data_IF_706779060440
#
_entry.id   IF_706779060440
#
_cell.length_a   1.000
_cell.length_b   1.000
_cell.length_c   1.000
_cell.angle_alpha   90.00
_cell.angle_beta   90.00
_cell.angle_gamma   90.00
#
_symmetry.space_group_name_H-M   'P 1'
#
loop_
_entity.id
_entity.type
_entity.pdbx_description
1 polymer ?
#
# COMPACT_ATOMS: atom_id res chain seq x y z
N UNK A 1 -2.04 33.34 16.08
CA UNK A 1 -3.02 34.44 16.36
C UNK A 1 -3.19 34.77 14.51
N UNK A 2 -4.67 34.45 14.36
CA UNK A 2 -4.98 35.55 13.40
C UNK A 2 -6.10 36.34 13.54
N UNK A 3 -6.02 38.17 13.19
CA UNK A 3 -6.52 39.26 13.90
C UNK A 3 -7.74 39.46 12.59
N UNK A 4 -8.75 39.21 12.72
CA UNK A 4 -9.94 39.71 11.73
C UNK A 4 -10.28 41.30 12.14
N UNK A 5 -10.41 41.79 11.31
CA UNK A 5 -10.91 43.24 11.63
C UNK A 5 -12.26 43.39 10.31
N UNK A 6 -13.46 43.98 11.06
CA UNK A 6 -14.57 44.93 9.84
C UNK A 6 -13.48 45.89 9.83
N UNK A 7 -14.23 46.31 8.23
CA UNK A 7 -13.25 47.62 8.20
C UNK A 7 -14.78 48.63 7.56
N UNK A 8 -15.07 49.67 8.19
CA UNK A 8 -15.72 51.03 7.81
C UNK A 8 -15.12 51.85 7.26
N UNK A 9 -15.15 51.38 5.54
CA UNK A 9 -14.07 52.58 4.92
C UNK A 9 -15.17 54.21 4.91
N UNK A 10 -15.65 54.48 4.80
CA UNK A 10 -16.12 55.96 5.56
C UNK A 10 -16.07 56.43 6.65
N UNK A 11 -15.92 55.44 7.45
CA UNK A 11 -15.74 56.18 9.00
C UNK A 11 -13.93 55.46 9.37
N UNK A 12 -13.53 55.28 8.51
CA UNK A 12 -11.76 54.92 8.61
C UNK A 12 -11.56 53.99 9.86
N UNK A 13 -12.65 53.06 10.45
CA UNK A 13 -12.50 52.33 11.73
C UNK A 13 -12.36 50.95 11.43
N UNK A 14 -11.37 50.53 12.26
CA UNK A 14 -11.08 49.07 12.65
C UNK A 14 -11.81 48.50 13.82
N UNK A 15 -12.66 47.48 13.34
CA UNK A 15 -13.12 46.78 14.14
C UNK A 15 -13.02 45.43 14.63
N UNK A 16 -11.99 44.94 15.51
CA UNK A 16 -11.53 43.68 15.73
C UNK A 16 -12.64 42.21 15.86
N UNK A 17 -12.65 41.02 14.78
CA UNK A 17 -13.81 40.66 15.70
C UNK A 17 -12.97 39.44 16.54
N UNK A 18 -13.75 39.00 17.33
CA UNK A 18 -13.58 37.93 18.15
C UNK A 18 -13.83 36.79 17.19
N UNK A 19 -13.49 35.31 17.64
CA UNK A 19 -14.20 33.99 17.08
C UNK A 19 -15.41 33.99 17.75
N UNK A 20 -16.30 32.93 17.40
CA UNK A 20 -17.42 32.21 17.96
C UNK A 20 -17.35 30.82 18.18
N UNK A 21 -18.47 30.39 19.70
CA UNK A 21 -17.93 28.37 18.65
C UNK A 21 -19.34 28.38 17.83
N UNK A 22 -19.15 27.54 16.89
CA UNK A 22 -20.70 27.01 15.85
C UNK A 22 -21.23 26.43 17.04
N UNK A 23 -21.12 25.99 18.02
CA UNK A 23 -22.57 25.62 18.74
C UNK A 23 -23.55 27.26 19.67
N UNK A 24 -22.54 27.82 19.58
CA UNK A 24 -23.05 29.18 20.07
C UNK A 24 -23.99 29.86 18.81
N UNK A 25 -23.91 29.55 17.92
CA UNK A 25 -24.68 30.09 16.89
C UNK A 25 -26.00 29.68 16.24
N UNK A 26 -25.56 28.23 17.16
CA UNK A 26 -27.07 27.15 16.31
C UNK A 26 -26.66 26.23 15.73
N UNK A 27 -25.72 26.29 15.15
CA UNK A 27 -25.26 25.58 13.74
C UNK A 27 -24.61 24.16 14.60
N UNK A 28 -25.68 23.02 13.72
CA UNK A 28 -25.24 21.23 13.58
C UNK A 28 -24.82 21.02 12.55
N UNK A 29 -23.64 19.97 13.35
CA UNK A 29 -22.66 19.53 12.22
C UNK A 29 -23.19 19.14 10.95
N UNK A 30 -24.44 18.17 11.13
CA UNK A 30 -25.45 17.81 9.89
C UNK A 30 -26.17 18.42 8.74
N UNK A 31 -26.75 19.15 9.77
CA UNK A 31 -27.70 20.72 9.18
C UNK A 31 -26.96 21.32 8.49
N UNK A 32 -25.96 22.11 8.75
CA UNK A 32 -25.39 23.06 8.45
C UNK A 32 -24.13 23.39 8.38
N UNK A 33 -23.03 22.49 8.69
CA UNK A 33 -21.77 22.33 8.32
C UNK A 33 -21.32 21.72 7.53
N UNK A 34 -21.96 20.30 7.46
CA UNK A 34 -21.86 19.36 6.21
C UNK A 34 -22.74 20.14 5.20
N UNK A 35 -23.59 20.93 4.77
CA UNK A 35 -23.89 21.37 3.99
C UNK A 35 -23.51 22.41 3.34
N UNK A 36 -22.54 23.22 3.98
CA UNK A 36 -21.41 24.41 3.59
C UNK A 36 -20.42 23.98 2.82
N UNK A 37 -19.94 22.69 3.43
CA UNK A 37 -19.06 22.37 2.80
C UNK A 37 -18.77 21.32 1.57
N UNK A 38 -20.19 20.44 1.57
CA UNK A 38 -20.90 19.61 0.48
C UNK A 38 -20.81 20.89 -0.76
N UNK A 39 -21.33 22.16 -0.63
CA UNK A 39 -21.38 23.24 -1.58
C UNK A 39 -20.55 24.07 -2.30
N UNK A 40 -19.53 23.83 -0.80
CA UNK A 40 -18.33 24.57 -1.24
C UNK A 40 -16.96 23.55 -0.35
N UNK A 41 -16.61 22.77 -1.06
CA UNK A 41 -15.59 22.14 -0.16
C UNK A 41 -14.41 22.20 -0.31
N UNK A 42 -13.68 23.15 -1.07
CA UNK A 42 -12.60 23.91 -1.23
C UNK A 42 -12.34 24.40 -0.11
N UNK A 43 -13.32 24.74 0.83
CA UNK A 43 -13.10 25.27 2.64
C UNK A 43 -12.34 24.43 3.36
N UNK A 44 -12.09 23.19 2.70
CA UNK A 44 -11.21 21.98 3.28
C UNK A 44 -9.56 22.42 2.87
N UNK A 45 -9.43 23.29 2.23
CA UNK A 45 -8.20 23.82 1.71
C UNK A 45 -7.39 23.12 0.64
N UNK A 46 -8.52 22.22 0.02
CA UNK A 46 -8.23 21.67 -1.44
C UNK A 46 -8.99 21.63 -2.08
N UNK A 47 -9.08 21.24 -3.51
CA UNK A 47 -9.94 21.66 -4.48
C UNK A 47 -10.42 19.83 -4.21
N UNK A 48 -12.25 19.59 -3.94
CA UNK A 48 -12.48 18.21 -3.95
C UNK A 48 -13.54 17.85 -4.70
N UNK A 49 -14.24 16.81 -4.85
CA UNK A 49 -15.06 16.77 -6.09
C UNK A 49 -16.29 15.68 -4.45
N UNK A 50 -17.47 15.88 -3.80
CA UNK A 50 -18.39 15.49 -3.43
C UNK A 50 -18.56 14.45 -3.52
N UNK A 51 -18.34 12.67 -3.45
CA UNK A 51 -18.88 11.73 -3.95
C UNK A 51 -20.35 11.23 -3.01
N UNK A 52 -20.08 11.43 -1.96
CA UNK A 52 -21.18 11.09 -1.16
C UNK A 52 -21.86 11.72 -0.07
N UNK A 53 -22.39 12.31 0.69
CA UNK A 53 -22.82 12.57 2.69
C UNK A 53 -23.53 12.02 2.92
N UNK A 54 -23.34 11.28 4.51
CA UNK A 54 -23.61 10.59 4.84
C UNK A 54 -24.16 8.87 4.35
N UNK A 55 -23.03 8.49 4.40
CA UNK A 55 -22.89 7.09 4.11
C UNK A 55 -23.36 5.75 4.72
N UNK A 56 -23.84 5.29 4.86
CA UNK A 56 -23.87 4.37 6.12
C UNK A 56 -24.25 2.97 5.39
N UNK A 57 -24.25 2.61 4.42
CA UNK A 57 -24.37 1.34 3.69
C UNK A 57 -22.76 0.05 3.42
N UNK A 58 -21.62 0.75 4.32
CA UNK A 58 -20.54 -0.28 3.87
C UNK A 58 -20.60 -1.70 5.12
N UNK A 59 -21.34 -1.33 6.00
CA UNK A 59 -22.15 -2.65 6.87
C UNK A 59 -23.15 -2.46 7.41
N UNK A 60 -23.73 -3.29 8.35
CA UNK A 60 -24.84 -3.35 8.90
C UNK A 60 -25.02 -2.90 10.60
N UNK A 61 -24.05 -2.31 10.44
CA UNK A 61 -23.67 -0.92 11.67
C UNK A 61 -24.62 0.42 11.72
N UNK A 62 -25.12 0.67 12.26
CA UNK A 62 -25.50 2.89 12.56
C UNK A 62 -24.51 3.32 11.90
N UNK A 63 -23.51 3.11 11.69
CA UNK A 63 -22.42 4.09 11.84
C UNK A 63 -22.58 5.29 10.64
N UNK A 64 -22.18 5.89 10.19
CA UNK A 64 -22.39 6.63 8.63
C UNK A 64 -21.14 7.59 8.90
N UNK A 65 -20.44 7.63 7.59
CA UNK A 65 -19.42 8.49 7.41
C UNK A 65 -19.95 9.82 7.17
N UNK A 66 -19.19 10.75 7.24
CA UNK A 66 -20.27 12.05 7.57
C UNK A 66 -19.65 12.80 5.62
N UNK A 67 -18.60 12.41 5.40
CA UNK A 67 -18.68 12.89 3.61
C UNK A 67 -17.42 12.25 3.34
N UNK A 68 -17.45 11.17 2.09
CA UNK A 68 -16.68 10.82 0.86
C UNK A 68 -16.58 11.93 0.16
N UNK A 69 -15.19 12.39 -0.46
CA UNK A 69 -14.75 13.00 -1.74
C UNK A 69 -13.56 12.55 -2.25
N UNK A 70 -13.14 12.79 -3.45
CA UNK A 70 -12.39 12.78 -4.33
C UNK A 70 -11.17 13.68 -4.45
N UNK A 71 -10.23 13.35 -4.43
CA UNK A 71 -9.29 14.53 -4.77
C UNK A 71 -8.70 14.72 -6.44
N UNK A 72 -8.08 15.61 -6.98
CA UNK A 72 -7.69 15.57 -8.04
C UNK A 72 -6.78 14.80 -8.64
N UNK A 73 -6.17 14.04 -7.90
CA UNK A 73 -5.39 12.91 -7.98
C UNK A 73 -5.43 11.50 -8.41
N UNK A 74 -6.81 11.89 -7.96
CA UNK A 74 -7.84 10.40 -8.18
C UNK A 74 -8.03 9.60 -6.91
N UNK A 75 -7.71 10.40 -5.72
CA UNK A 75 -7.24 9.77 -4.35
C UNK A 75 -8.94 9.49 -3.56
N UNK A 76 -9.12 8.74 -2.95
CA UNK A 76 -10.53 9.25 -2.21
C UNK A 76 -9.94 9.63 -0.81
N UNK A 77 -11.17 10.48 -0.34
CA UNK A 77 -10.43 11.57 1.13
C UNK A 77 -12.31 11.28 1.81
N UNK A 78 -11.99 10.76 2.62
CA UNK A 78 -12.64 10.76 3.87
C UNK A 78 -12.46 11.78 4.60
N UNK A 79 -14.02 12.46 4.90
CA UNK A 79 -13.69 13.95 5.70
C UNK A 79 -14.53 14.08 7.18
N UNK A 80 -14.28 13.57 8.25
CA UNK A 80 -14.78 13.60 9.22
C UNK A 80 -15.08 15.27 9.96
N UNK A 81 -16.59 15.33 11.18
CA UNK A 81 -16.73 17.27 10.85
C UNK A 81 -17.05 16.67 12.63
N UNK A 82 -16.72 17.75 12.63
CA UNK A 82 -16.81 18.29 14.53
C UNK A 82 -17.49 19.94 14.16
N UNK A 83 -18.12 19.96 15.22
CA UNK A 83 -17.96 21.39 15.81
C UNK A 83 -16.85 21.71 16.25
N UNK A 84 -16.72 21.07 17.80
CA UNK A 84 -15.63 20.90 18.16
C UNK A 84 -14.81 19.85 18.49
N UNK A 85 -13.34 19.64 18.10
CA UNK A 85 -12.92 18.38 18.14
C UNK A 85 -12.32 17.67 19.30
N UNK A 86 -12.30 18.70 20.79
CA UNK A 86 -11.67 17.96 21.71
C UNK A 86 -12.49 17.16 22.63
N UNK A 87 -12.22 15.43 22.19
CA UNK A 87 -12.15 14.45 23.24
C UNK A 87 -13.62 13.95 22.07
N UNK A 88 -13.60 14.28 20.93
CA UNK A 88 -14.49 13.04 20.50
C UNK A 88 -13.73 11.72 19.22
N UNK A 89 -12.69 11.57 19.35
CA UNK A 89 -11.92 10.69 19.12
C UNK A 89 -12.67 10.44 17.53
N UNK A 90 -12.36 11.89 17.11
CA UNK A 90 -12.55 11.97 15.54
C UNK A 90 -11.34 11.20 14.15
N UNK A 91 -10.42 11.46 14.80
CA UNK A 91 -9.36 10.37 14.25
C UNK A 91 -9.45 8.90 14.10
N UNK A 92 -10.02 8.23 15.72
CA UNK A 92 -10.27 6.84 15.81
C UNK A 92 -11.46 6.85 14.31
N UNK A 93 -12.43 7.80 14.11
CA UNK A 93 -13.98 7.59 13.47
C UNK A 93 -13.99 7.23 12.02
N UNK A 94 -12.61 8.45 11.20
CA UNK A 94 -11.83 8.58 10.23
C UNK A 94 -11.11 7.54 9.96
N UNK A 95 -10.07 7.27 10.39
CA UNK A 95 -9.24 5.67 10.53
C UNK A 95 -10.14 4.22 9.97
N UNK A 96 -11.64 4.08 10.73
CA UNK A 96 -12.12 2.84 10.39
C UNK A 96 -13.26 3.47 8.53
N UNK A 97 -13.34 4.65 9.30
CA UNK A 97 -14.28 4.95 7.32
C UNK A 97 -13.30 5.10 6.32
N UNK A 98 -12.34 5.29 6.75
CA UNK A 98 -11.07 5.29 5.45
C UNK A 98 -10.36 3.45 5.14
N UNK A 99 -10.43 2.79 6.40
CA UNK A 99 -10.60 0.90 5.92
C UNK A 99 -11.43 0.66 4.95
N UNK A 100 -12.86 1.38 5.54
CA UNK A 100 -14.08 0.80 4.75
C UNK A 100 -13.73 1.00 2.66
N UNK A 101 -13.06 2.32 2.84
CA UNK A 101 -13.18 2.60 2.31
C UNK A 101 -12.18 2.29 0.93
N UNK A 102 -10.60 2.04 1.74
CA UNK A 102 -9.99 1.22 0.88
C UNK A 102 -10.09 0.20 0.30
N UNK A 103 -11.29 -0.40 0.24
CA UNK A 103 -12.00 -1.55 -0.65
C UNK A 103 -12.85 -1.35 -1.56
N UNK A 104 -13.14 -0.10 -1.73
CA UNK A 104 -14.09 0.75 -3.12
C UNK A 104 -13.34 0.71 -4.02
N UNK A 105 -14.72 0.07 -5.20
CA UNK A 105 -14.06 0.03 -6.48
C UNK A 105 -14.93 1.37 -7.16
N UNK A 106 -13.93 1.57 -8.38
CA UNK A 106 -14.15 2.31 -9.17
C UNK A 106 -15.56 2.27 -9.61
N UNK A 107 -16.26 1.41 -9.81
CA UNK A 107 -17.43 1.49 -10.51
C UNK A 107 -18.61 1.84 -9.15
N UNK A 108 -18.70 1.16 -7.84
CA UNK A 108 -19.12 1.37 -6.41
C UNK A 108 -18.97 3.03 -6.44
N UNK A 109 -18.07 3.96 -6.23
CA UNK A 109 -17.92 5.38 -6.46
C UNK A 109 -18.38 6.07 -7.21
N UNK A 110 -18.15 5.85 -8.76
CA UNK A 110 -19.14 6.30 -9.48
C UNK A 110 -21.08 6.53 -9.66
N UNK A 111 -21.24 5.08 -8.68
CA UNK A 111 -23.08 4.85 -8.46
C UNK A 111 -23.03 5.42 -7.16
N UNK A 112 -22.28 6.08 -6.15
CA UNK A 112 -22.46 6.91 -5.38
C UNK A 112 -22.52 8.43 -5.70
N UNK A 113 -22.04 8.27 -6.54
CA UNK A 113 -21.78 9.73 -6.96
C UNK A 113 -23.25 10.14 -7.70
N UNK A 114 -23.69 9.52 -8.79
CA UNK A 114 -25.06 9.34 -9.55
C UNK A 114 -26.01 9.62 -8.70
N UNK A 115 -25.78 9.05 -7.50
CA UNK A 115 -26.92 8.75 -6.61
C UNK A 115 -26.85 9.72 -5.66
N UNK A 116 -25.84 10.07 -5.50
CA UNK A 116 -25.98 11.87 -4.57
C UNK A 116 -26.36 12.64 -5.66
N UNK A 117 -25.98 13.40 -6.92
CA UNK A 117 -26.14 14.39 -6.86
C UNK A 117 -27.37 13.54 -8.27
N UNK A 118 -28.25 12.81 -8.16
CA UNK A 118 -29.21 12.69 -8.61
C UNK A 118 -29.12 12.21 -10.62
N UNK A 119 -27.57 11.85 -10.82
CA UNK A 119 -27.57 11.88 -13.02
C UNK A 119 -27.69 10.22 -12.62
N UNK A 120 -27.24 10.42 -14.25
CA UNK A 120 -26.90 8.91 -14.72
C UNK A 120 -25.41 8.65 -14.42
N UNK A 121 -24.94 7.25 -14.92
CA UNK A 121 -23.97 6.60 -14.24
C UNK A 121 -23.07 7.57 -15.33
N UNK A 122 -23.19 7.34 -16.54
CA UNK A 122 -22.55 8.19 -17.24
C UNK A 122 -21.85 9.65 -17.30
N UNK A 123 -23.06 10.53 -16.74
CA UNK A 123 -22.77 11.59 -16.22
C UNK A 123 -21.93 11.56 -15.33
N UNK A 124 -21.97 11.05 -14.09
CA UNK A 124 -21.21 10.91 -12.43
C UNK A 124 -20.13 10.27 -13.47
N UNK A 125 -19.73 9.72 -14.22
CA UNK A 125 -18.63 9.20 -14.81
C UNK A 125 -17.59 10.06 -15.47
N UNK A 126 -18.75 11.06 -16.14
CA UNK A 126 -17.72 12.03 -17.00
C UNK A 126 -17.25 13.11 -16.14
N UNK A 127 -18.41 13.38 -14.89
CA UNK A 127 -17.72 14.44 -13.71
C UNK A 127 -16.36 14.05 -13.14
N UNK A 128 -16.22 12.72 -12.75
CA UNK A 128 -14.94 12.48 -12.22
C UNK A 128 -13.80 12.48 -13.29
N UNK A 129 -14.32 12.18 -14.28
CA UNK A 129 -13.15 12.08 -15.60
C UNK A 129 -12.78 13.83 -15.51
N UNK A 130 -13.42 14.46 -15.65
CA UNK A 130 -13.13 16.04 -15.96
C UNK A 130 -12.76 16.72 -15.00
N UNK A 131 -12.92 16.30 -13.28
CA UNK A 131 -12.60 16.31 -12.03
C UNK A 131 -10.68 16.23 -11.83
N UNK A 132 -10.36 14.61 -12.32
CA UNK A 132 -9.28 13.91 -11.89
C UNK A 132 -8.75 14.46 -13.06
N UNK A 133 -7.06 14.65 -12.73
CA UNK A 133 -6.03 15.31 -13.91
C UNK A 133 -6.17 13.51 -14.76
N UNK A 134 -5.40 14.13 -16.27
CA UNK A 134 -5.52 13.24 -17.26
C UNK A 134 -4.35 11.72 -16.84
N UNK A 135 -3.46 12.73 -16.18
CA UNK A 135 -2.06 11.57 -15.63
C UNK A 135 -2.26 10.52 -14.67
N UNK A 136 -3.61 10.59 -13.75
CA UNK A 136 -3.73 10.04 -12.47
C UNK A 136 -4.31 8.57 -12.96
N UNK A 137 -4.17 7.80 -12.67
CA UNK A 137 -5.12 6.61 -12.23
C UNK A 137 -6.46 6.55 -11.51
N UNK A 138 -7.58 6.13 -11.62
CA UNK A 138 -8.88 6.41 -10.83
C UNK A 138 -8.81 5.77 -9.85
N UNK A 139 -8.99 6.32 -8.79
CA UNK A 139 -9.07 5.35 -7.08
C UNK A 139 -7.42 4.83 -6.72
N UNK A 140 -7.07 5.94 -6.69
CA UNK A 140 -5.49 5.35 -5.96
C UNK A 140 -5.43 4.95 -4.31
N UNK A 141 -5.03 4.08 -4.17
CA UNK A 141 -5.00 3.61 -2.75
C UNK A 141 -4.04 3.57 -1.80
N UNK A 142 -4.09 4.07 -0.49
CA UNK A 142 -4.54 3.73 0.65
C UNK A 142 -5.81 4.96 0.65
N UNK A 143 -7.27 5.82 0.84
CA UNK A 143 -7.66 6.95 0.91
C UNK A 143 -7.09 7.83 2.15
N UNK A 144 -7.14 8.83 1.82
CA UNK A 144 -6.72 10.13 2.42
C UNK A 144 -7.86 10.50 3.82
N UNK A 145 -7.22 11.36 4.78
CA UNK A 145 -8.30 11.92 5.92
C UNK A 145 -8.01 13.39 5.84
N UNK A 146 -9.02 13.91 6.12
CA UNK A 146 -9.19 14.94 6.25
C UNK A 146 -10.22 15.16 7.87
N UNK A 147 -9.55 15.79 8.92
CA UNK A 147 -10.58 15.80 10.08
C UNK A 147 -10.42 17.28 9.85
N UNK A 148 -12.21 17.78 9.89
CA UNK A 148 -12.39 19.57 9.89
C UNK A 148 -13.46 19.94 11.30
N UNK A 149 -13.24 20.39 11.91
CA UNK A 149 -13.33 21.01 13.08
C UNK A 149 -13.79 22.74 12.74
N UNK A 150 -14.85 23.48 13.76
CA UNK A 150 -14.97 24.90 14.29
C UNK A 150 -13.52 25.12 15.03
N UNK A 151 -12.80 24.26 16.02
CA UNK A 151 -11.94 24.63 16.76
C UNK A 151 -10.98 23.24 17.01
N UNK A 152 -9.89 22.98 17.15
CA UNK A 152 -8.93 22.03 17.11
C UNK A 152 -8.09 21.99 18.11
N UNK A 153 -8.86 22.44 19.39
CA UNK A 153 -8.05 22.41 20.87
C UNK A 153 -7.87 20.81 21.31
N UNK A 154 -7.28 20.20 20.91
CA UNK A 154 -7.19 18.48 21.20
C UNK A 154 -5.79 18.64 20.33
N UNK A 155 -4.50 18.14 21.74
CA UNK A 155 -3.37 17.56 21.44
C UNK A 155 -3.31 16.43 21.22
N UNK A 156 -3.96 15.22 21.79
CA UNK A 156 -3.65 13.91 21.73
C UNK A 156 -4.48 13.88 20.09
N UNK A 157 -5.85 14.16 19.48
CA UNK A 157 -6.07 13.99 18.12
C UNK A 157 -4.99 14.03 17.12
N UNK A 158 -4.15 15.42 17.73
CA UNK A 158 -2.89 16.28 16.70
C UNK A 158 -1.91 15.26 17.06
N UNK A 159 -1.43 15.14 17.44
CA UNK A 159 -0.44 13.67 18.09
C UNK A 159 -0.53 12.20 17.36
N UNK A 160 -1.99 12.60 17.62
CA UNK A 160 -2.46 10.94 16.62
C UNK A 160 -2.01 10.85 14.76
N UNK A 161 -2.90 12.52 14.71
CA UNK A 161 -2.59 12.58 13.36
C UNK A 161 -1.10 12.88 12.44
N UNK A 162 -0.18 13.61 13.27
CA UNK A 162 1.11 13.60 13.04
C UNK A 162 1.99 12.14 13.44
N UNK A 163 1.63 11.32 13.64
CA UNK A 163 2.05 10.16 14.20
C UNK A 163 1.76 9.17 13.10
N UNK A 164 0.49 8.91 12.53
CA UNK A 164 -0.01 8.30 11.23
C UNK A 164 0.79 8.64 10.04
N UNK A 165 0.87 9.70 10.17
CA UNK A 165 1.34 10.45 9.21
C UNK A 165 2.80 9.89 8.58
N UNK A 166 3.45 9.82 9.71
CA UNK A 166 4.75 8.85 9.77
C UNK A 166 4.95 7.70 8.74
N UNK A 167 3.68 7.38 8.78
CA UNK A 167 3.14 5.46 8.35
C UNK A 167 2.46 5.67 7.21
N UNK A 168 2.87 6.76 6.67
CA UNK A 168 2.25 7.27 4.77
C UNK A 168 0.88 7.22 4.87
N UNK A 169 -0.10 7.52 6.34
CA UNK A 169 -1.13 7.60 5.86
C UNK A 169 -1.75 9.07 5.99
N UNK A 170 -2.21 9.85 4.84
CA UNK A 170 -2.37 10.91 4.73
C UNK A 170 -3.58 11.40 5.23
N UNK A 171 -3.17 12.45 6.61
CA UNK A 171 -4.50 12.98 7.22
C UNK A 171 -4.02 14.40 7.43
N UNK A 172 -5.00 15.21 6.89
CA UNK A 172 -5.01 16.68 7.35
C UNK A 172 -6.14 16.92 8.48
N UNK A 173 -5.90 18.05 8.44
CA UNK A 173 -6.38 18.45 9.82
C UNK A 173 -6.86 20.12 9.53
N UNK A 174 -8.31 20.68 9.52
CA UNK A 174 -8.99 21.75 8.84
C UNK A 174 -9.77 22.74 9.67
N UNK A 175 -9.34 23.45 10.31
CA UNK A 175 -10.07 24.34 11.41
C UNK A 175 -10.98 25.11 10.91
N UNK A 176 -12.27 25.41 10.63
CA UNK A 176 -13.13 26.26 10.68
C UNK A 176 -13.63 27.46 11.13
N UNK A 177 -12.77 28.21 11.92
CA UNK A 177 -12.91 29.77 12.63
C UNK A 177 -14.38 30.21 12.63
N UNK A 178 -15.80 30.57 13.27
CA UNK A 178 -16.55 31.07 12.65
C UNK A 178 -16.24 32.11 12.92
N UNK A 179 -16.91 34.05 12.70
CA UNK A 179 -16.42 35.10 13.00
C UNK A 179 -17.90 35.80 12.76
N UNK A 180 -18.71 36.35 13.82
CA UNK A 180 -20.11 37.04 13.79
C UNK A 180 -19.20 38.73 13.07
N UNK A 181 -20.35 38.67 12.06
CA UNK A 181 -20.31 39.83 11.29
C UNK A 181 -21.62 40.73 11.76
N UNK A 182 -22.09 41.18 12.34
CA UNK A 182 -23.09 42.04 12.65
C UNK A 182 -24.44 41.30 12.88
N UNK A 183 -25.60 41.51 12.33
CA UNK A 183 -26.81 40.93 12.44
C UNK A 183 -26.92 39.81 11.44
N UNK A 184 -27.07 38.85 11.87
CA UNK A 184 -26.91 37.67 10.91
C UNK A 184 -26.20 36.80 9.55
N UNK A 185 -24.65 37.73 9.91
CA UNK A 185 -23.55 37.22 8.94
C UNK A 185 -22.85 37.04 9.95
N UNK A 186 -22.70 35.65 9.16
CA UNK A 186 -20.99 34.32 9.83
C UNK A 186 -20.07 34.61 8.61
N UNK A 187 -18.87 34.91 8.66
CA UNK A 187 -17.47 34.58 8.44
C UNK A 187 -16.69 33.69 8.85
N UNK A 188 -16.96 32.34 7.81
CA UNK A 188 -16.10 31.52 8.13
C UNK A 188 -14.74 31.37 7.53
N UNK A 189 -14.01 31.15 8.79
CA UNK A 189 -12.12 31.28 8.30
C UNK A 189 -11.49 30.06 7.83
N UNK A 190 -11.22 29.56 7.04
CA UNK A 190 -10.60 28.27 6.65
C UNK A 190 -8.94 28.06 7.06
N UNK A 191 -8.68 27.19 7.84
CA UNK A 191 -7.30 26.83 8.19
C UNK A 191 -6.82 25.38 8.01
N UNK A 192 -6.14 25.05 7.27
CA UNK A 192 -5.10 23.82 7.61
C UNK A 192 -4.47 23.90 8.78
N UNK A 193 -4.51 23.38 9.57
CA UNK A 193 -3.26 23.11 11.01
C UNK A 193 -2.21 22.31 10.56
N UNK A 194 -2.68 21.02 9.81
CA UNK A 194 -1.93 19.75 9.79
C UNK A 194 -2.46 19.62 8.10
N UNK A 195 -0.94 19.37 7.65
CA UNK A 195 0.28 19.93 7.54
C UNK A 195 0.27 21.21 7.74
N UNK A 196 1.27 22.23 8.38
CA UNK A 196 1.29 23.74 8.19
C UNK A 196 1.54 24.21 6.88
N UNK A 197 0.49 24.73 6.23
CA UNK A 197 0.64 25.47 4.50
C UNK A 197 1.99 25.41 4.41
N UNK A 198 3.19 26.43 5.15
CA UNK A 198 4.01 26.63 4.56
C UNK A 198 5.41 26.09 4.79
N UNK A 199 5.09 24.93 5.12
CA UNK A 199 5.67 23.50 5.63
C UNK A 199 5.48 22.21 4.62
N UNK A 200 4.32 22.71 4.31
CA UNK A 200 3.03 21.33 3.89
C UNK A 200 4.18 20.86 2.39
N UNK A 201 5.60 20.80 1.77
CA UNK A 201 6.27 20.70 0.54
C UNK A 201 7.17 19.52 1.04
N UNK A 202 7.67 20.55 2.16
CA UNK A 202 8.80 20.12 3.12
C UNK A 202 8.14 18.88 4.03
N UNK A 203 7.17 18.96 4.80
CA UNK A 203 6.97 17.66 5.94
C UNK A 203 6.09 16.77 4.91
N UNK A 204 5.67 16.74 3.68
CA UNK A 204 5.20 15.63 3.23
C UNK A 204 6.41 15.18 2.05
N UNK A 205 7.83 15.47 1.80
CA UNK A 205 8.82 14.84 1.69
C UNK A 205 9.75 14.12 2.67
N UNK A 206 9.81 14.60 3.84
CA UNK A 206 9.92 13.86 4.83
C UNK A 206 9.50 12.94 5.23
N UNK A 207 8.39 13.18 5.20
CA UNK A 207 7.36 11.95 5.72
C UNK A 207 7.49 10.24 4.64
N UNK A 208 7.19 10.71 3.40
CA UNK A 208 7.73 9.77 2.04
C UNK A 208 8.78 9.22 2.54
N UNK A 209 10.04 9.69 2.68
CA UNK A 209 11.22 9.68 3.06
C UNK A 209 11.42 8.78 4.43
N UNK A 210 10.91 8.99 5.64
CA UNK A 210 10.58 7.91 6.71
C UNK A 210 9.32 6.71 6.37
N UNK A 211 8.65 6.96 5.66
CA UNK A 211 7.58 5.95 5.09
C UNK A 211 8.53 5.06 4.30
N UNK A 212 9.15 5.54 3.78
CA UNK A 212 9.85 4.61 2.22
C UNK A 212 11.26 3.72 3.56
N UNK A 213 11.90 4.95 4.23
CA UNK A 213 12.49 3.66 5.01
C UNK A 213 11.71 2.75 5.86
N UNK A 214 11.15 3.08 6.42
CA UNK A 214 9.84 1.66 7.18
C UNK A 214 9.61 0.83 6.44
N UNK A 215 9.27 1.24 5.09
CA UNK A 215 8.72 0.75 4.30
C UNK A 215 9.80 -1.04 3.36
N UNK A 216 10.97 -0.15 3.67
CA UNK A 216 12.75 -1.11 3.29
C UNK A 216 12.73 -1.31 4.67
N UNK A 217 12.64 -1.17 5.93
CA UNK A 217 13.09 -1.82 7.12
C UNK A 217 11.91 -2.85 7.15
N UNK A 218 10.72 -3.17 6.55
CA UNK A 218 10.23 -4.09 6.23
C UNK A 218 10.48 -5.55 5.66
N UNK A 219 11.60 -4.75 4.82
CA UNK A 219 11.52 -5.68 3.36
C UNK A 219 12.32 -6.64 3.57
N UNK A 220 12.09 -7.97 3.86
CA UNK A 220 12.62 -9.03 3.77
C UNK A 220 13.98 -8.65 3.19
N UNK A 221 15.55 -8.80 3.97
CA UNK A 221 16.82 -8.94 3.59
C UNK A 221 17.45 -9.87 2.84
N UNK A 222 16.72 -10.46 1.77
CA UNK A 222 16.63 -11.16 0.70
C UNK A 222 15.97 -10.25 -0.66
N UNK A 223 14.79 -9.39 -0.26
CA UNK A 223 14.37 -9.04 -1.64
C UNK A 223 14.68 -8.42 -2.70
N UNK A 224 15.97 -8.03 -2.25
CA UNK A 224 16.95 -6.92 -3.78
C UNK A 224 17.39 -8.58 -4.75
N UNK A 225 17.95 -9.25 -3.46
CA UNK A 225 18.22 -10.56 -4.06
C UNK A 225 17.74 -11.65 -4.81
N UNK A 226 16.38 -11.63 -4.27
CA UNK A 226 15.61 -12.65 -4.95
C UNK A 226 14.83 -11.82 -6.19
N UNK A 227 14.51 -10.68 -6.39
CA UNK A 227 14.14 -9.78 -7.34
C UNK A 227 15.29 -10.13 -8.92
N UNK A 228 16.71 -9.73 -8.43
CA UNK A 228 17.68 -9.85 -9.25
C UNK A 228 18.17 -11.35 -9.84
N UNK A 229 17.84 -12.40 -8.53
CA UNK A 229 18.47 -13.82 -9.65
C UNK A 229 16.57 -13.96 -10.24
N UNK A 230 15.69 -14.03 -9.98
CA UNK A 230 14.37 -13.63 -10.34
C UNK A 230 14.73 -13.57 -11.76
N UNK A 231 14.76 -11.99 -12.91
CA UNK A 231 15.14 -11.57 -13.56
C UNK A 231 16.41 -11.67 -14.18
N UNK A 232 17.30 -12.54 -13.75
CA UNK A 232 18.43 -13.03 -14.62
C UNK A 232 18.05 -14.42 -15.14
N UNK A 233 17.13 -15.36 -14.28
CA UNK A 233 16.55 -16.49 -14.78
C UNK A 233 15.63 -15.85 -15.59
N UNK A 234 14.88 -15.60 -15.85
CA UNK A 234 13.73 -15.12 -16.25
C UNK A 234 14.09 -14.48 -18.06
N UNK A 235 15.82 -14.12 -18.08
CA UNK A 235 15.88 -13.40 -19.38
C UNK A 235 16.48 -15.16 -19.92
N UNK A 236 16.91 -16.02 -19.24
CA UNK A 236 17.49 -17.21 -19.96
C UNK A 236 16.81 -17.98 -20.46
N UNK A 237 15.55 -17.48 -20.40
CA UNK A 237 14.26 -18.26 -21.33
C UNK A 237 14.23 -20.31 -21.21
N UNK A 238 14.80 -20.08 -19.75
CA UNK A 238 14.50 -21.90 -19.36
C UNK A 238 13.50 -22.67 -20.13
N UNK A 239 13.96 -24.09 -20.61
CA UNK A 239 13.18 -24.52 -21.50
C UNK A 239 13.91 -26.13 -21.56
N UNK A 240 13.21 -26.49 -20.49
CA UNK A 240 13.46 -28.11 -20.43
C UNK A 240 12.32 -29.50 -20.84
N UNK A 241 12.49 -30.17 -21.59
CA UNK A 241 11.59 -31.30 -22.13
C UNK A 241 9.96 -30.79 -22.39
N UNK A 242 10.44 -29.57 -23.25
CA UNK A 242 9.00 -28.85 -23.67
C UNK A 242 8.36 -28.06 -22.45
N UNK A 243 8.86 -27.60 -21.62
CA UNK A 243 8.05 -27.01 -20.29
C UNK A 243 9.05 -25.83 -20.52
N UNK A 244 8.57 -24.71 -20.20
CA UNK A 244 9.63 -23.36 -19.85
C UNK A 244 8.65 -22.89 -18.39
N UNK A 245 10.24 -22.24 -17.87
CA UNK A 245 10.73 -22.58 -16.26
C UNK A 245 10.74 -20.83 -16.04
N UNK A 246 9.83 -20.21 -15.44
CA UNK A 246 9.82 -19.13 -15.05
C UNK A 246 10.35 -19.09 -13.48
N UNK A 247 10.18 -17.77 -12.92
CA UNK A 247 10.42 -17.36 -11.27
C UNK A 247 9.87 -16.36 -11.45
N UNK A 248 9.56 -16.36 -10.14
CA UNK A 248 8.64 -14.80 -9.74
C UNK A 248 8.85 -14.87 -8.06
N UNK A 249 9.84 -13.77 -7.62
CA UNK A 249 9.70 -14.08 -6.15
C UNK A 249 9.02 -13.69 -5.19
N UNK A 250 9.65 -14.51 -4.25
CA UNK A 250 8.69 -14.28 -2.82
C UNK A 250 9.42 -13.86 -1.92
N UNK A 251 9.21 -12.35 -1.20
CA UNK A 251 9.99 -11.19 -0.86
C UNK A 251 9.83 -11.92 0.55
N UNK A 252 9.69 -13.18 1.15
CA UNK A 252 9.61 -12.92 2.89
C UNK A 252 10.18 -14.18 3.49
N UNK A 253 10.96 -15.16 2.41
CA UNK A 253 11.64 -16.32 3.12
C UNK A 253 13.21 -16.47 2.46
N UNK A 254 14.02 -16.74 3.31
CA UNK A 254 15.25 -17.05 2.81
C UNK A 254 15.51 -18.48 1.88
N UNK A 255 14.39 -18.52 0.87
CA UNK A 255 13.55 -18.85 0.00
C UNK A 255 13.02 -18.69 -1.22
N UNK A 256 12.75 -19.07 -2.09
CA UNK A 256 11.71 -19.25 -3.26
C UNK A 256 11.80 -20.38 -4.06
N UNK A 257 10.43 -20.47 -4.58
CA UNK A 257 10.08 -22.24 -5.48
C UNK A 257 10.26 -21.37 -7.25
N UNK A 258 10.49 -22.01 -7.86
CA UNK A 258 9.88 -22.29 -8.91
C UNK A 258 8.91 -23.40 -9.25
N UNK A 259 7.90 -22.63 -9.68
CA UNK A 259 6.56 -23.43 -9.72
C UNK A 259 6.47 -24.95 -10.67
N UNK A 260 6.11 -25.73 -10.21
CA UNK A 260 5.91 -27.01 -11.19
C UNK A 260 4.47 -27.51 -11.75
N UNK A 261 3.74 -27.28 -10.75
CA UNK A 261 2.10 -27.20 -10.79
C UNK A 261 2.22 -28.47 -10.09
N UNK A 262 2.96 -28.89 -9.03
CA UNK A 262 2.93 -29.94 -8.11
C UNK A 262 3.71 -29.33 -6.38
N UNK A 263 3.00 -29.80 -5.50
CA UNK A 263 3.25 -28.92 -4.20
C UNK A 263 4.77 -29.87 -3.63
N UNK A 264 4.67 -31.28 -4.17
CA UNK A 264 5.78 -31.40 -3.49
C UNK A 264 6.92 -31.85 -4.27
N UNK A 265 7.19 -31.72 -5.28
CA UNK A 265 8.54 -31.85 -6.38
C UNK A 265 8.22 -30.06 -6.82
N UNK A 266 9.85 -29.49 -6.68
CA UNK A 266 10.28 -28.11 -6.88
C UNK A 266 11.01 -27.94 -6.65
N UNK A 267 11.50 -26.72 -7.87
CA UNK A 267 13.01 -26.28 -7.70
C UNK A 267 13.06 -25.07 -6.60
N UNK A 268 14.09 -24.45 -6.11
CA UNK A 268 14.04 -23.52 -5.05
C UNK A 268 15.68 -22.93 -5.11
N UNK A 269 15.17 -21.81 -4.99
CA UNK A 269 16.47 -20.82 -4.48
C UNK A 269 16.64 -20.88 -2.93
N UNK A 270 17.24 -21.24 -2.18
CA UNK A 270 18.26 -20.97 -0.70
C UNK A 270 19.06 -20.75 -0.09
N UNK A 271 19.00 -19.49 0.45
CA UNK A 271 19.86 -19.16 1.64
C UNK A 271 20.17 -19.66 2.74
N UNK A 272 21.87 -19.99 2.90
CA UNK A 272 21.98 -20.55 3.87
C UNK A 272 22.83 -19.64 4.34
N UNK A 273 23.00 -18.63 5.76
CA UNK A 273 23.60 -17.33 6.20
C UNK A 273 24.92 -18.00 7.08
N UNK A 274 24.49 -19.68 7.49
CA UNK A 274 25.37 -20.38 8.35
C UNK A 274 26.69 -21.20 7.61
N UNK A 275 26.50 -21.66 6.15
CA UNK A 275 27.12 -22.27 5.64
C UNK A 275 27.65 -21.19 4.05
N UNK A 276 26.86 -19.71 4.46
CA UNK A 276 27.84 -18.54 3.68
C UNK A 276 27.83 -19.23 2.17
N UNK A 277 26.03 -19.44 1.57
CA UNK A 277 25.84 -20.27 0.11
C UNK A 277 24.79 -19.92 -0.12
N UNK A 278 24.68 -19.74 -1.17
CA UNK A 278 22.87 -19.80 -2.16
C UNK A 278 22.82 -21.36 -2.30
N UNK A 279 21.80 -21.92 -2.77
CA UNK A 279 21.69 -23.64 -3.41
C UNK A 279 20.69 -23.19 -4.40
N UNK A 280 21.22 -23.63 -5.25
CA UNK A 280 19.71 -24.05 -6.67
C UNK A 280 19.52 -25.55 -6.25
N UNK A 281 18.11 -25.67 -5.73
CA UNK A 281 17.90 -26.73 -5.02
C UNK A 281 16.97 -27.56 -6.28
N UNK A 282 16.29 -29.12 -6.19
CA UNK A 282 15.01 -29.61 -6.44
C UNK A 282 14.99 -30.56 -4.98
N UNK A 283 13.84 -30.64 -4.88
CA UNK A 283 13.03 -30.73 -3.31
C UNK A 283 12.29 -32.03 -3.92
N UNK A 284 12.54 -33.16 -3.48
CA UNK A 284 11.65 -34.48 -3.33
C UNK A 284 11.05 -34.99 -2.33
N UNK A 285 9.65 -33.89 -1.79
CA UNK A 285 8.66 -33.83 -0.80
C UNK A 285 7.67 -34.53 -0.68
N UNK A 286 7.00 -35.75 -1.26
CA UNK A 286 5.75 -36.40 -1.29
C UNK A 286 6.34 -37.11 0.17
N UNK A 287 5.40 -37.48 0.94
CA UNK A 287 4.86 -38.41 1.76
C UNK A 287 5.70 -39.64 1.58
N UNK A 288 5.77 -40.25 0.39
CA UNK A 288 6.41 -41.53 0.19
C UNK A 288 7.98 -41.55 0.01
N UNK A 289 8.39 -41.91 1.07
CA UNK A 289 9.92 -42.07 1.29
C UNK A 289 10.57 -42.86 0.14
N UNK A 290 10.00 -43.82 -0.39
CA UNK A 290 10.44 -44.85 -1.57
C UNK A 290 10.52 -43.91 -2.93
N UNK A 291 9.23 -43.25 -2.85
CA UNK A 291 9.48 -42.45 -4.22
C UNK A 291 10.32 -41.38 -3.99
N UNK A 292 10.52 -40.69 -3.57
CA UNK A 292 11.54 -39.55 -2.60
C UNK A 292 12.94 -40.53 -3.10
N UNK A 293 13.23 -41.12 -2.91
CA UNK A 293 14.87 -41.99 -2.80
C UNK A 293 14.63 -42.84 -4.29
N UNK A 294 13.68 -43.33 -5.07
CA UNK A 294 13.57 -43.65 -6.19
C UNK A 294 14.01 -42.49 -7.23
N UNK A 295 13.50 -41.27 -7.31
CA UNK A 295 13.60 -39.82 -7.76
C UNK A 295 15.38 -39.28 -7.86
N UNK A 296 15.65 -39.28 -6.56
CA UNK A 296 16.96 -39.24 -6.04
C UNK A 296 17.89 -39.90 -6.75
N UNK A 297 17.63 -41.37 -6.43
CA UNK A 297 18.44 -42.13 -7.05
C UNK A 297 18.82 -41.98 -8.95
N UNK A 298 17.73 -41.71 -9.81
CA UNK A 298 17.69 -40.88 -11.26
C UNK A 298 18.90 -39.79 -11.34
N UNK A 299 19.46 -39.07 -10.28
CA UNK A 299 19.83 -38.30 -10.33
C UNK A 299 21.41 -38.75 -9.98
N UNK A 300 21.62 -39.54 -9.19
CA UNK A 300 22.69 -40.01 -8.49
C UNK A 300 23.68 -40.84 -9.72
N UNK A 301 22.56 -41.72 -10.26
CA UNK A 301 23.33 -42.44 -11.73
C UNK A 301 23.82 -41.17 -12.62
N UNK A 302 23.29 -40.09 -12.83
CA UNK A 302 24.14 -39.29 -13.63
C UNK A 302 24.75 -38.04 -13.15
N UNK A 303 25.29 -38.10 -11.77
CA UNK A 303 25.62 -36.53 -10.89
C UNK A 303 26.66 -36.75 -11.80
N UNK A 304 27.95 -37.21 -12.71
CA UNK A 304 29.16 -37.05 -13.44
C UNK A 304 28.41 -36.22 -14.54
N UNK A 305 27.56 -36.67 -15.48
CA UNK A 305 26.73 -35.64 -16.27
C UNK A 305 26.55 -34.71 -15.73
N UNK A 306 25.19 -34.50 -14.46
CA UNK A 306 24.47 -33.32 -14.12
C UNK A 306 26.20 -32.35 -13.57
N UNK A 307 27.15 -32.57 -13.00
CA UNK A 307 27.97 -31.74 -12.51
C UNK A 307 29.18 -31.15 -13.79
N UNK A 308 29.26 -31.99 -14.97
CA UNK A 308 30.05 -31.88 -15.88
C UNK A 308 30.36 -30.17 -15.92
N UNK A 309 31.88 -29.82 -16.27
CA UNK A 309 31.89 -28.37 -16.24
C UNK A 309 31.28 -27.25 -15.68
N UNK A 310 30.83 -27.90 -14.45
CA UNK A 310 30.00 -26.82 -13.39
C UNK A 310 31.05 -26.18 -12.08
N UNK A 311 31.38 -25.36 -11.99
CA UNK A 311 31.88 -24.80 -11.10
C UNK A 311 31.52 -24.55 -9.57
N UNK A 312 30.18 -25.42 -9.03
CA UNK A 312 29.62 -25.27 -7.96
C UNK A 312 29.39 -27.09 -8.10
N UNK A 313 29.53 -27.33 -6.34
CA UNK A 313 29.83 -28.49 -5.94
C UNK A 313 28.08 -29.34 -6.27
N UNK A 314 27.72 -30.34 -6.97
CA UNK A 314 26.61 -30.81 -6.82
C UNK A 314 26.49 -32.01 -5.61
N UNK A 315 25.42 -32.00 -5.13
CA UNK A 315 24.88 -33.36 -4.27
C UNK A 315 23.41 -33.71 -4.27
N UNK A 316 23.47 -34.87 -4.21
CA UNK A 316 22.12 -35.43 -4.14
C UNK A 316 22.27 -36.57 -2.44
N UNK A 317 21.29 -36.13 -1.85
CA UNK A 317 21.24 -36.84 -0.48
C UNK A 317 19.37 -36.69 -0.18
N UNK A 318 19.16 -37.69 0.97
CA UNK A 318 18.00 -37.42 1.67
C UNK A 318 18.32 -36.59 2.40
N UNK A 319 17.12 -36.06 3.15
CA UNK A 319 16.98 -35.24 4.32
C UNK A 319 15.64 -35.44 5.07
N UNK A 320 15.57 -35.48 6.54
CA UNK A 320 14.34 -35.98 7.44
C UNK A 320 14.54 -37.07 6.91
N UNK A 321 13.20 -37.19 7.76
CA UNK A 321 12.63 -38.86 7.77
C UNK A 321 12.10 -38.93 6.11
N UNK A 322 11.70 -38.52 5.63
CA UNK A 322 10.88 -38.66 4.25
C UNK A 322 11.72 -37.90 2.63
N UNK A 323 12.26 -37.18 3.09
CA UNK A 323 12.61 -36.25 1.90
C UNK A 323 14.01 -36.48 1.59
N UNK A 324 14.17 -36.19 0.24
CA UNK A 324 15.08 -35.89 -0.88
C UNK A 324 15.38 -34.65 -1.36
N UNK A 325 16.83 -34.23 -1.76
CA UNK A 325 17.22 -33.12 -1.90
C UNK A 325 18.67 -33.21 -3.15
N UNK A 326 18.34 -32.55 -4.29
CA UNK A 326 19.67 -32.15 -5.15
C UNK A 326 20.11 -30.79 -5.47
N UNK A 327 21.20 -30.83 -5.29
CA UNK A 327 21.95 -29.04 -5.22
C UNK A 327 22.74 -28.82 -5.69
N UNK A 328 23.55 -27.85 -6.31
CA UNK A 328 24.46 -26.50 -6.12
C UNK A 328 24.78 -26.02 -5.16
N UNK A 329 25.27 -25.60 -4.91
CA UNK A 329 26.10 -24.94 -3.50
C UNK A 329 26.84 -23.73 -4.48
N UNK A 330 26.35 -22.57 -3.97
CA UNK A 330 27.01 -21.24 -4.72
C UNK A 330 27.87 -20.25 -3.34
N UNK A 331 28.99 -20.69 -3.42
CA UNK A 331 29.35 -20.15 -2.14
C UNK A 331 29.19 -18.37 -2.23
N UNK A 332 29.12 -17.57 -1.18
CA UNK A 332 29.79 -16.09 -1.06
C UNK A 332 30.09 -15.59 0.56
N UNK A 333 30.75 -14.43 0.16
CA UNK A 333 31.16 -13.78 1.21
C UNK A 333 30.50 -12.99 2.25
N UNK A 334 30.46 -12.54 3.26
CA UNK A 334 29.09 -11.86 4.09
C UNK A 334 29.04 -9.97 3.41
N UNK A 335 28.25 -9.44 3.04
CA UNK A 335 27.94 -8.00 3.31
C UNK A 335 27.50 -8.03 1.31
N UNK A 336 27.55 -7.02 0.79
CA UNK A 336 27.23 -7.07 -0.30
C UNK A 336 27.51 -7.56 -1.73
N UNK A 337 28.47 -9.14 -1.30
CA UNK A 337 28.96 -9.45 -2.31
C UNK A 337 27.18 -11.03 -2.27
N UNK A 338 26.48 -10.56 -1.58
CA UNK A 338 25.44 -11.78 -1.86
C UNK A 338 24.88 -11.51 -3.42
N UNK A 339 24.78 -10.14 -3.50
CA UNK A 339 23.68 -9.93 -4.57
C UNK A 339 24.79 -9.97 -5.60
N UNK A 340 26.32 -10.27 -5.89
CA UNK A 340 26.99 -10.59 -6.83
C UNK A 340 26.92 -12.06 -7.47
N UNK A 341 26.29 -12.80 -6.68
CA UNK A 341 26.24 -14.41 -6.87
C UNK A 341 24.85 -14.42 -7.70
N UNK A 342 23.86 -13.25 -7.90
CA UNK A 342 22.58 -13.44 -8.49
C UNK A 342 22.82 -14.38 -9.77
N UNK A 343 23.82 -13.36 -10.70
CA UNK A 343 23.76 -14.33 -12.04
C UNK A 343 24.09 -15.71 -11.80
N UNK A 344 25.00 -16.26 -11.34
CA UNK A 344 25.56 -17.40 -10.47
C UNK A 344 24.61 -18.44 -10.20
N UNK A 345 23.10 -18.03 -9.42
CA UNK A 345 22.77 -18.43 -9.14
C UNK A 345 21.36 -19.25 -10.06
N UNK A 346 21.20 -17.95 -10.87
CA UNK A 346 20.39 -18.20 -12.17
C UNK A 346 20.96 -19.17 -13.13
N UNK A 347 22.03 -19.20 -13.25
CA UNK A 347 22.69 -20.56 -13.96
C UNK A 347 22.91 -21.03 -13.63
N UNK A 348 23.10 -21.54 -12.13
CA UNK A 348 23.10 -22.50 -11.74
C UNK A 348 21.56 -23.60 -11.42
N UNK A 349 20.83 -22.90 -11.41
CA UNK A 349 19.37 -23.45 -11.89
C UNK A 349 18.86 -23.61 -13.17
N UNK A 350 19.41 -23.18 -14.11
CA UNK A 350 19.50 -23.13 -15.25
C UNK A 350 20.14 -24.89 -15.61
N UNK A 351 21.18 -24.93 -15.24
CA UNK A 351 21.64 -26.21 -15.55
C UNK A 351 21.59 -27.25 -14.40
N UNK A 352 20.79 -26.98 -13.64
CA UNK A 352 19.85 -27.97 -12.82
C UNK A 352 18.99 -28.63 -13.03
N UNK A 353 17.77 -27.26 -13.77
CA UNK A 353 16.68 -27.64 -14.38
C UNK A 353 16.99 -28.47 -16.07
N UNK A 354 17.88 -28.23 -16.89
CA UNK A 354 18.20 -28.79 -18.13
C UNK A 354 18.87 -29.94 -17.77
N UNK A 355 19.23 -30.40 -16.91
CA UNK A 355 19.98 -31.62 -16.75
C UNK A 355 18.92 -32.57 -16.08
N UNK A 356 18.29 -31.98 -15.01
CA UNK A 356 17.63 -33.29 -14.37
C UNK A 356 16.18 -32.91 -14.50
N UNK A 357 15.44 -32.25 -15.18
CA UNK A 357 14.13 -32.60 -15.57
C UNK A 357 13.70 -33.21 -16.63
N UNK A 358 14.97 -33.64 -17.49
CA UNK A 358 14.33 -34.52 -18.80
C UNK A 358 14.44 -36.03 -18.09
N UNK A 359 14.97 -36.41 -17.01
CA UNK A 359 15.43 -37.45 -16.26
C UNK A 359 13.95 -37.76 -15.07
N UNK A 360 13.54 -37.03 -14.56
CA UNK A 360 12.37 -36.52 -13.85
C UNK A 360 10.84 -36.50 -14.47
N UNK A 361 11.39 -36.12 -15.32
CA UNK A 361 9.44 -35.83 -15.65
C UNK A 361 8.95 -37.35 -16.40
N UNK A 362 9.48 -38.12 -16.69
CA UNK A 362 9.12 -39.33 -17.40
C UNK A 362 8.41 -39.97 -15.87
N UNK A 363 9.32 -40.32 -14.82
CA UNK A 363 8.96 -40.62 -13.74
C UNK A 363 8.30 -39.99 -12.68
N UNK A 364 7.90 -38.84 -12.54
CA UNK A 364 7.23 -38.25 -12.03
C UNK A 364 5.80 -38.85 -12.47
N UNK A 365 5.50 -38.69 -13.33
CA UNK A 365 4.01 -39.15 -14.58
C UNK A 365 3.82 -40.22 -14.32
N UNK A 366 4.95 -41.14 -13.70
CA UNK A 366 4.04 -42.62 -13.82
C UNK A 366 4.21 -43.14 -12.03
#
# INVERSE_FOLDING_TARGET
MEFIYEVDPKETRLRKIEPVALSDLGVRERRDMEQWIVKNPDILGEPLLVITAQFGKFDKSARRLDLLALDQTGTLVVVEMKLDARGTHADLQAIRYAAFCSTATPEQVIEMLAKFEKVSIEEAKKRIELFVDEESEFLRSPPRIILAAGSFDDQEITASVLWLRNFALDMSCVELTPYRLGEGKLVLVPKVIIPLPETKDYQVRVEQKKASETRRNQSSPYAELWQRIADEFNQLNVVAAGRNFTATPSAWRNYFQVYLGHSHIHYEWQVSKRAKQIRACIHFETSHRQKNLRLLQLLRDKEKEIARGVAWPFEAAPWGEAWAAAFFSIPYSTGPSVLSKASDAAHAMQLLIERTWPLLQPAINK
#
